data_IF_872609926071
#
_entry.id   IF_872609926071
#
_cell.length_a   1.000
_cell.length_b   1.000
_cell.length_c   1.000
_cell.angle_alpha   90.00
_cell.angle_beta   90.00
_cell.angle_gamma   90.00
#
_symmetry.space_group_name_H-M   'P 1'
#
loop_
_entity.id
_entity.type
_entity.pdbx_description
1 polymer ?
#
# COMPACT_ATOMS: atom_id res chain seq x y z
N UNK A 1 -40.98 -50.99 7.97
CA UNK A 1 -39.33 -50.40 7.35
C UNK A 1 -39.50 -49.14 8.43
N UNK A 2 -37.95 -49.39 9.59
CA UNK A 2 -38.12 -49.18 10.53
C UNK A 2 -37.51 -47.36 10.68
N UNK A 3 -38.23 -46.24 11.34
CA UNK A 3 -37.52 -45.13 11.52
C UNK A 3 -36.41 -45.20 12.25
N UNK A 4 -35.35 -44.23 11.97
CA UNK A 4 -34.31 -44.60 12.99
C UNK A 4 -34.37 -42.79 13.27
N UNK A 5 -34.93 -42.37 14.58
CA UNK A 5 -34.22 -41.27 15.04
C UNK A 5 -33.00 -40.95 15.85
N UNK A 6 -31.95 -40.36 15.86
CA UNK A 6 -31.13 -40.20 16.53
C UNK A 6 -31.04 -39.23 17.46
N UNK A 7 -31.74 -38.77 18.53
CA UNK A 7 -31.78 -37.74 19.17
C UNK A 7 -30.58 -38.44 20.21
N UNK A 8 -29.70 -37.44 20.76
CA UNK A 8 -29.97 -36.48 21.90
C UNK A 8 -28.59 -35.74 21.98
N UNK A 9 -28.30 -34.94 23.23
CA UNK A 9 -28.00 -33.84 23.32
C UNK A 9 -25.81 -33.34 23.70
N UNK A 10 -26.06 -32.20 24.14
CA UNK A 10 -25.38 -31.78 25.55
C UNK A 10 -24.86 -30.27 25.20
N UNK A 11 -25.15 -29.57 25.97
CA UNK A 11 -24.16 -28.07 26.46
C UNK A 11 -23.32 -28.35 27.41
N UNK A 12 -22.57 -27.69 27.38
CA UNK A 12 -21.16 -27.18 28.23
C UNK A 12 -21.50 -25.84 28.27
N UNK A 13 -22.19 -24.92 29.45
CA UNK A 13 -21.61 -24.12 29.71
C UNK A 13 -20.33 -24.25 31.11
N UNK A 14 -19.25 -22.88 30.60
CA UNK A 14 -18.48 -22.76 31.58
C UNK A 14 -18.04 -21.10 31.39
N UNK A 15 -18.10 -20.14 32.26
CA UNK A 15 -18.08 -19.35 32.84
C UNK A 15 -16.39 -18.56 32.50
N UNK A 16 -16.94 -17.16 32.33
CA UNK A 16 -16.14 -15.88 32.36
C UNK A 16 -15.16 -16.49 33.75
N UNK A 17 -14.08 -15.63 33.79
CA UNK A 17 -13.53 -15.04 34.95
C UNK A 17 -12.92 -13.73 34.70
N UNK A 18 -14.09 -13.15 35.28
CA UNK A 18 -13.61 -11.25 35.91
C UNK A 18 -12.72 -10.60 36.14
N UNK A 19 -12.44 -9.66 35.78
CA UNK A 19 -11.40 -8.74 36.34
C UNK A 19 -9.97 -8.95 37.56
N UNK A 20 -8.83 -8.31 36.71
CA UNK A 20 -7.52 -7.91 37.53
C UNK A 20 -7.07 -6.62 37.09
N UNK A 21 -7.29 -5.82 37.71
CA UNK A 21 -6.64 -4.14 37.43
C UNK A 21 -5.18 -4.54 38.81
N UNK A 22 -3.62 -4.19 37.82
CA UNK A 22 -2.27 -4.39 38.50
C UNK A 22 -2.10 -2.60 37.91
N UNK A 23 -2.54 -1.68 39.04
CA UNK A 23 -1.92 -0.73 39.20
C UNK A 23 -1.05 -1.06 40.21
N UNK A 24 0.38 -0.15 40.20
CA UNK A 24 1.28 -0.02 41.36
C UNK A 24 2.83 -0.61 41.12
N UNK A 25 3.19 0.32 40.40
CA UNK A 25 4.70 0.72 40.61
C UNK A 25 5.05 2.05 40.89
N UNK A 26 5.12 2.34 41.74
CA UNK A 26 5.48 4.19 41.96
C UNK A 26 6.64 3.68 42.81
N UNK A 27 8.24 4.04 42.05
CA UNK A 27 9.61 4.96 42.66
C UNK A 27 9.99 6.08 42.40
N UNK A 28 9.75 6.59 43.21
CA UNK A 28 10.90 7.82 43.19
C UNK A 28 12.02 7.66 42.87
N UNK A 29 13.16 8.64 42.23
CA UNK A 29 13.77 9.45 42.68
C UNK A 29 14.59 10.42 42.30
N UNK A 30 14.49 11.84 42.57
CA UNK A 30 15.48 12.83 42.23
C UNK A 30 16.85 13.33 41.69
N UNK A 31 17.16 13.94 41.24
CA UNK A 31 17.79 14.78 41.29
C UNK A 31 18.98 15.06 39.78
N UNK A 32 18.75 16.57 39.66
CA UNK A 32 19.55 17.74 39.45
C UNK A 32 20.37 17.11 37.98
N UNK A 33 20.16 18.88 37.18
CA UNK A 33 20.64 18.94 35.55
C UNK A 33 21.99 18.61 35.57
N UNK A 34 22.46 18.37 34.50
CA UNK A 34 23.78 18.99 33.76
C UNK A 34 23.28 18.69 31.84
N UNK A 35 23.21 20.45 31.23
CA UNK A 35 22.90 20.55 30.03
C UNK A 35 24.26 19.68 29.17
N UNK A 36 24.48 18.98 28.25
CA UNK A 36 25.23 18.70 27.20
C UNK A 36 24.66 19.78 26.63
N UNK A 37 25.25 20.93 25.77
CA UNK A 37 25.07 21.62 24.42
C UNK A 37 26.50 20.74 23.74
N UNK A 38 25.84 20.01 23.00
CA UNK A 38 26.59 18.88 21.92
C UNK A 38 26.00 19.43 20.48
N UNK A 39 27.31 19.43 19.65
CA UNK A 39 27.48 20.07 18.44
C UNK A 39 25.99 19.32 17.64
N UNK A 40 26.05 20.24 16.76
CA UNK A 40 25.54 19.16 15.38
C UNK A 40 25.33 18.13 14.85
N UNK A 41 24.43 17.37 14.96
CA UNK A 41 24.77 15.87 14.68
C UNK A 41 24.90 15.54 13.32
N UNK A 42 26.13 16.07 12.47
CA UNK A 42 26.24 15.41 11.08
C UNK A 42 25.49 14.24 10.61
N UNK A 43 24.22 14.61 9.60
CA UNK A 43 23.53 13.70 8.78
C UNK A 43 24.70 13.04 7.41
N UNK A 44 24.78 11.65 8.19
CA UNK A 44 25.30 10.22 7.60
C UNK A 44 24.57 9.46 7.68
N UNK A 45 23.93 9.10 8.77
CA UNK A 45 23.06 7.75 9.24
C UNK A 45 21.40 7.69 8.12
N UNK A 46 21.11 9.18 8.32
CA UNK A 46 19.86 9.25 7.45
C UNK A 46 19.90 9.43 5.43
N UNK A 47 21.30 10.27 5.10
CA UNK A 47 21.60 9.78 4.05
C UNK A 47 21.40 8.01 3.18
N UNK A 48 22.46 7.13 4.27
CA UNK A 48 21.87 5.58 3.76
C UNK A 48 21.06 4.90 3.76
N UNK A 49 19.76 5.92 4.40
CA UNK A 49 18.88 5.35 4.37
C UNK A 49 17.78 5.92 3.41
N UNK A 50 18.48 7.11 2.62
CA UNK A 50 17.12 7.56 1.61
C UNK A 50 17.65 7.15 0.48
N UNK A 51 19.15 6.92 0.35
CA UNK A 51 19.51 5.94 -0.50
C UNK A 51 18.53 4.80 -1.15
N UNK A 52 18.54 4.08 0.22
CA UNK A 52 17.78 2.82 -0.11
C UNK A 52 16.07 2.79 -0.30
N UNK A 53 15.69 4.16 0.06
CA UNK A 53 14.34 4.38 -0.20
C UNK A 53 14.45 4.48 -1.51
N UNK A 54 15.08 5.21 -2.20
CA UNK A 54 15.16 6.09 -3.68
C UNK A 54 15.34 4.91 -4.43
N UNK A 55 16.20 3.54 -4.31
CA UNK A 55 16.49 2.48 -4.77
C UNK A 55 15.00 1.76 -4.80
N UNK A 56 14.20 1.92 -3.75
CA UNK A 56 13.09 0.50 -3.72
C UNK A 56 11.80 1.70 -4.81
N UNK A 57 12.14 2.67 -4.77
CA UNK A 57 11.10 3.89 -5.54
C UNK A 57 11.84 3.55 -7.15
N UNK A 58 12.96 3.81 -7.51
CA UNK A 58 13.31 3.31 -8.80
C UNK A 58 13.13 1.94 -9.30
N UNK A 59 13.03 0.88 -8.48
CA UNK A 59 13.19 -0.26 -8.33
C UNK A 59 10.77 -0.73 -8.54
N UNK A 60 10.42 -0.20 -7.96
CA UNK A 60 9.05 0.05 -7.97
C UNK A 60 8.36 0.76 -9.06
N UNK A 61 9.05 1.81 -9.96
CA UNK A 61 9.05 2.15 -10.91
C UNK A 61 9.05 1.22 -12.28
N UNK A 62 10.19 0.59 -11.74
CA UNK A 62 10.54 -0.29 -12.88
C UNK A 62 9.99 -1.59 -13.12
N UNK A 63 9.73 -2.29 -11.68
CA UNK A 63 8.15 -2.93 -12.05
C UNK A 63 6.73 -2.34 -12.78
N UNK A 64 6.35 -0.98 -11.98
CA UNK A 64 5.22 -0.63 -13.25
C UNK A 64 5.40 -0.25 -14.33
N UNK A 65 6.59 -0.28 -15.25
CA UNK A 65 7.05 -0.31 -16.77
C UNK A 65 7.07 -1.56 -17.35
N UNK A 66 6.53 -2.67 -16.33
CA UNK A 66 6.35 -3.98 -17.20
C UNK A 66 5.41 -3.92 -17.60
N UNK A 67 4.30 -3.14 -16.76
CA UNK A 67 2.56 -3.73 -16.80
C UNK A 67 1.80 -3.05 -18.32
N UNK A 68 2.66 -2.36 -18.84
CA UNK A 68 1.63 -1.80 -20.09
C UNK A 68 1.57 -2.71 -20.94
N UNK A 69 2.83 -3.60 -21.14
CA UNK A 69 2.47 -4.94 -22.04
C UNK A 69 1.53 -5.90 -21.91
N UNK A 70 1.57 -6.76 -20.49
CA UNK A 70 0.65 -7.03 -19.91
C UNK A 70 -0.74 -6.84 -19.88
N UNK A 71 -1.45 -4.93 -19.78
CA UNK A 71 -2.65 -4.80 -20.09
C UNK A 71 -2.75 -5.18 -21.98
N UNK A 72 -1.33 -5.11 -22.66
CA UNK A 72 -2.30 -4.66 -23.98
C UNK A 72 -2.36 -6.42 -24.54
N UNK A 73 -2.21 -7.12 -23.24
CA UNK A 73 -2.15 -8.83 -23.65
C UNK A 73 -3.07 -9.52 -23.43
N UNK A 74 -4.05 -8.51 -22.82
CA UNK A 74 -5.21 -8.64 -21.27
C UNK A 74 -4.65 -9.61 -20.12
N UNK A 75 -3.48 -9.82 -20.06
CA UNK A 75 -2.77 -10.54 -19.06
C UNK A 75 -3.07 -10.34 -17.52
N UNK A 76 -4.82 -10.04 -17.03
CA UNK A 76 -5.23 -9.17 -15.84
C UNK A 76 -4.71 -10.14 -14.77
N UNK A 77 -4.72 -11.09 -14.42
CA UNK A 77 -4.11 -11.57 -13.32
C UNK A 77 -2.17 -11.76 -13.33
N UNK A 78 -1.61 -11.76 -14.27
CA UNK A 78 -0.13 -10.91 -14.40
C UNK A 78 0.26 -9.77 -13.78
N UNK A 79 -0.83 -8.90 -13.89
CA UNK A 79 -1.01 -7.25 -13.45
C UNK A 79 -0.61 -7.26 -12.33
N UNK A 80 -1.70 -7.92 -11.66
CA UNK A 80 -2.18 -8.15 -10.27
C UNK A 80 -1.04 -8.94 -9.39
N UNK A 81 -0.09 -9.62 -9.70
CA UNK A 81 0.86 -10.44 -9.33
C UNK A 81 1.73 -9.59 -9.29
N UNK A 82 1.82 -8.46 -10.32
CA UNK A 82 3.27 -7.63 -10.47
C UNK A 82 2.99 -6.63 -9.72
N UNK A 83 1.75 -6.38 -8.87
CA UNK A 83 1.29 -5.17 -7.92
C UNK A 83 1.41 -5.89 -6.68
N UNK A 84 1.35 -6.63 -6.48
CA UNK A 84 1.64 -7.50 -4.76
C UNK A 84 3.08 -7.97 -4.85
N UNK A 85 4.01 -7.94 -5.58
CA UNK A 85 5.23 -8.20 -5.39
C UNK A 85 6.12 -6.55 -4.67
N UNK A 86 7.03 -7.13 -3.60
CA UNK A 86 7.75 -6.31 -3.49
C UNK A 86 8.61 -5.83 -4.17
N UNK A 87 9.34 -4.59 -4.54
CA UNK A 87 9.26 -3.58 -3.36
C UNK A 87 7.50 -2.48 -3.55
N UNK A 88 7.28 -2.76 -4.73
CA UNK A 88 5.61 -1.59 -5.58
C UNK A 88 4.74 -2.08 -3.71
N UNK A 89 4.90 -3.32 -3.50
CA UNK A 89 3.72 -3.94 -2.55
C UNK A 89 3.62 -3.11 -0.95
N UNK A 90 5.04 -2.54 -0.95
CA UNK A 90 5.46 -1.91 0.31
C UNK A 90 5.02 -0.73 0.03
N UNK A 91 4.23 -0.09 -1.08
CA UNK A 91 3.17 1.14 -0.96
C UNK A 91 2.36 1.21 -1.16
N UNK A 92 1.52 0.11 -1.00
CA UNK A 92 0.35 0.09 -0.20
C UNK A 92 -0.54 0.24 0.69
N UNK A 93 0.11 0.21 1.50
CA UNK A 93 -0.27 0.93 3.26
C UNK A 93 -0.85 2.21 3.31
N UNK A 94 -1.82 2.83 3.82
CA UNK A 94 -2.03 3.71 3.82
C UNK A 94 -0.98 4.61 5.54
N UNK A 95 -0.35 3.47 6.03
CA UNK A 95 0.39 4.00 7.47
C UNK A 95 1.28 2.83 6.95
N UNK A 96 2.20 2.42 5.98
CA UNK A 96 3.61 2.08 5.93
C UNK A 96 4.34 2.68 6.77
N UNK A 97 5.25 2.74 7.46
CA UNK A 97 6.15 3.26 7.60
C UNK A 97 7.00 3.93 6.79
N UNK A 98 7.02 3.45 5.66
CA UNK A 98 7.75 3.50 4.42
C UNK A 98 7.67 5.64 4.46
N UNK A 99 6.09 5.57 4.15
CA UNK A 99 6.00 7.26 3.28
C UNK A 99 6.24 8.22 4.31
N UNK A 100 6.22 7.41 5.68
CA UNK A 100 6.34 8.91 6.85
C UNK A 100 7.91 8.94 6.74
N UNK A 101 8.23 8.04 7.25
CA UNK A 101 10.15 7.79 7.17
C UNK A 101 10.83 8.45 6.05
N UNK A 102 10.08 8.22 4.58
CA UNK A 102 10.60 8.66 3.30
C UNK A 102 10.28 10.43 3.72
N UNK A 103 9.18 11.01 3.85
CA UNK A 103 8.24 12.24 4.07
C UNK A 103 9.36 13.08 4.93
N UNK A 104 9.70 12.13 6.15
CA UNK A 104 10.54 12.90 6.87
C UNK A 104 12.38 13.00 6.45
N UNK A 105 12.59 12.70 5.89
CA UNK A 105 14.23 12.68 4.50
C UNK A 105 14.35 13.52 3.46
N UNK A 106 13.15 13.89 3.36
CA UNK A 106 13.18 14.86 2.16
C UNK A 106 12.54 16.47 2.58
N UNK A 107 12.99 17.69 1.91
CA UNK A 107 12.54 19.12 2.51
C UNK A 107 11.61 19.48 2.50
N UNK A 108 10.72 18.95 1.03
CA UNK A 108 9.14 18.96 1.03
C UNK A 108 8.14 17.79 1.44
N UNK A 109 8.36 17.71 2.98
CA UNK A 109 7.77 16.81 3.76
C UNK A 109 5.98 16.52 3.26
N UNK A 110 5.33 17.74 3.11
CA UNK A 110 3.93 17.97 2.66
C UNK A 110 4.04 17.25 1.32
N UNK A 111 4.66 18.17 0.69
CA UNK A 111 4.51 17.14 -0.98
C UNK A 111 4.91 15.46 -1.60
N UNK A 112 5.61 15.22 -0.35
CA UNK A 112 6.18 14.20 -0.30
C UNK A 112 5.00 12.62 0.44
N UNK A 113 4.21 13.69 1.11
CA UNK A 113 2.84 12.85 1.93
C UNK A 113 1.63 12.91 0.89
N UNK A 114 1.52 14.13 0.02
CA UNK A 114 0.38 14.02 -0.84
C UNK A 114 0.66 13.02 -1.51
N UNK A 115 1.94 13.23 -2.46
CA UNK A 115 2.31 12.30 -3.29
C UNK A 115 2.41 10.94 -3.20
N UNK A 116 2.72 10.23 -2.07
CA UNK A 116 2.21 9.14 -1.78
C UNK A 116 0.91 8.66 -1.61
N UNK A 117 0.03 9.43 -0.79
CA UNK A 117 -1.40 9.47 -0.52
C UNK A 117 -2.11 9.34 -2.45
N UNK A 118 -1.65 10.13 -3.09
CA UNK A 118 -1.94 10.14 -4.22
C UNK A 118 -1.81 8.64 -4.99
N UNK A 119 -0.46 8.26 -5.15
CA UNK A 119 0.14 7.14 -5.17
C UNK A 119 -0.93 5.73 -4.78
N UNK A 120 -1.15 6.15 -3.54
CA UNK A 120 -1.98 4.85 -2.99
C UNK A 120 -3.34 4.72 -3.87
N UNK A 121 -4.17 5.64 -4.01
CA UNK A 121 -5.22 5.95 -4.19
C UNK A 121 -4.98 5.76 -5.87
N UNK A 122 -4.16 5.92 -7.01
CA UNK A 122 -3.78 5.83 -8.08
C UNK A 122 -4.30 4.30 -7.94
N UNK A 123 -2.81 3.57 -7.05
CA UNK A 123 -2.90 1.91 -6.83
C UNK A 123 -3.93 0.96 -6.90
N UNK A 124 -4.42 1.62 -6.11
CA UNK A 124 -5.73 1.59 -5.59
C UNK A 124 -6.89 0.79 -6.74
N UNK A 125 -7.23 2.10 -7.49
CA UNK A 125 -7.95 2.16 -8.67
C UNK A 125 -7.98 1.05 -9.95
N UNK A 126 -6.00 1.16 -10.17
CA UNK A 126 -5.16 0.43 -10.88
C UNK A 126 -5.75 -1.29 -10.52
N UNK A 127 -5.52 -1.66 -9.61
CA UNK A 127 -6.17 -3.26 -9.03
C UNK A 127 -7.49 -3.52 -9.38
N UNK A 128 -8.27 -2.24 -9.16
CA UNK A 128 -9.78 -3.01 -8.98
C UNK A 128 -10.23 -2.55 -10.30
N UNK A 129 -9.70 -1.62 -11.15
CA UNK A 129 -10.25 -2.00 -12.84
C UNK A 129 -9.46 -2.71 -13.56
N UNK A 130 -8.41 -3.39 -13.07
CA UNK A 130 -7.85 -4.91 -13.58
C UNK A 130 -8.25 -5.98 -13.14
N UNK A 131 -8.75 -5.91 -12.07
CA UNK A 131 -9.59 -7.00 -11.39
C UNK A 131 -10.74 -6.84 -12.26
N UNK A 132 -12.03 -6.27 -12.10
CA UNK A 132 -13.06 -5.75 -13.05
C UNK A 132 -12.66 -6.60 -14.48
N UNK A 133 -12.12 -6.17 -14.93
CA UNK A 133 -11.00 -6.40 -16.18
C UNK A 133 -11.47 -8.25 -16.67
N UNK A 134 -10.94 -8.81 -15.36
CA UNK A 134 -10.98 -10.59 -15.37
C UNK A 134 -12.34 -10.99 -15.73
N UNK A 135 -13.33 -10.08 -15.08
CA UNK A 135 -14.92 -10.44 -15.96
C UNK A 135 -15.50 -9.63 -17.07
N UNK A 136 -14.29 -9.39 -18.07
CA UNK A 136 -14.78 -7.95 -18.94
C UNK A 136 -16.14 -8.83 -19.76
N UNK A 137 -17.36 -8.00 -19.88
CA UNK A 137 -18.35 -9.02 -20.36
C UNK A 137 -18.11 -8.77 -22.39
N UNK A 138 -17.69 -7.68 -22.76
CA UNK A 138 -17.32 -7.45 -23.66
C UNK A 138 -15.90 -8.20 -24.49
N UNK A 139 -15.47 -8.70 -23.62
CA UNK A 139 -14.56 -9.48 -24.46
C UNK A 139 -15.11 -11.15 -24.78
N UNK A 140 -16.13 -11.34 -24.20
CA UNK A 140 -16.80 -12.44 -24.43
C UNK A 140 -18.23 -12.32 -25.40
N UNK A 141 -18.69 -10.86 -25.39
CA UNK A 141 -19.93 -10.87 -26.17
C UNK A 141 -19.96 -9.89 -27.40
N UNK A 142 -18.57 -9.34 -27.29
CA UNK A 142 -18.76 -8.27 -28.34
C UNK A 142 -18.74 -6.92 -28.08
N UNK A 143 -18.48 -5.86 -28.36
CA UNK A 143 -19.13 -4.33 -28.84
C UNK A 143 -20.59 -3.95 -29.06
N UNK A 144 -20.99 -4.87 -29.53
CA UNK A 144 -22.35 -4.96 -29.84
C UNK A 144 -23.31 -4.69 -28.57
N UNK A 145 -23.70 -3.52 -27.69
CA UNK A 145 -24.96 -3.23 -26.66
C UNK A 145 -24.07 -2.96 -25.66
N UNK A 146 -22.41 -2.72 -25.75
CA UNK A 146 -21.77 -2.29 -24.72
C UNK A 146 -21.73 -0.34 -25.06
N UNK A 147 -21.72 0.49 -23.67
CA UNK A 147 -22.41 1.59 -23.92
C UNK A 147 -20.41 2.34 -23.98
N UNK A 148 -20.22 3.25 -24.22
CA UNK A 148 -19.21 4.18 -24.60
C UNK A 148 -18.18 3.81 -23.39
N UNK A 149 -18.64 4.41 -21.94
CA UNK A 149 -18.55 4.39 -21.13
C UNK A 149 -17.94 3.28 -20.56
N UNK A 150 -18.58 2.38 -20.82
CA UNK A 150 -18.10 0.75 -20.61
C UNK A 150 -16.88 0.00 -21.48
N UNK A 151 -16.94 0.83 -22.64
CA UNK A 151 -15.97 0.40 -23.01
C UNK A 151 -14.79 0.85 -23.06
N UNK A 152 -15.11 2.24 -22.55
CA UNK A 152 -13.85 2.85 -21.75
C UNK A 152 -13.34 2.63 -20.35
N UNK A 153 -14.02 2.64 -19.76
CA UNK A 153 -13.61 1.66 -18.08
C UNK A 153 -13.12 0.85 -18.35
N UNK A 154 -13.37 -0.26 -18.88
CA UNK A 154 -12.65 -1.61 -19.07
C UNK A 154 -11.01 -1.52 -19.47
N UNK A 155 -11.16 0.17 -20.94
CA UNK A 155 -10.03 -0.34 -21.74
C UNK A 155 -8.99 0.97 -21.40
N UNK A 156 -9.37 2.08 -21.09
CA UNK A 156 -9.08 3.11 -20.73
C UNK A 156 -8.40 3.87 -19.11
N UNK A 157 -9.06 3.47 -18.55
CA UNK A 157 -9.04 3.19 -16.60
C UNK A 157 -7.67 3.10 -16.43
N UNK A 158 -7.60 1.55 -16.75
CA UNK A 158 -6.23 0.74 -16.18
C UNK A 158 -4.95 1.67 -16.81
N UNK A 159 -5.22 2.00 -17.59
CA UNK A 159 -4.20 2.66 -18.67
C UNK A 159 -3.89 4.13 -18.17
N UNK A 160 -5.12 4.59 -18.00
CA UNK A 160 -5.09 5.99 -17.11
C UNK A 160 -4.07 6.19 -16.06
N UNK A 161 -5.06 5.03 -14.80
CA UNK A 161 -4.61 4.95 -13.93
C UNK A 161 -3.07 4.31 -13.44
N UNK A 162 -2.44 3.22 -14.41
CA UNK A 162 -1.24 3.55 -14.34
C UNK A 162 -0.24 4.14 -15.19
N UNK A 163 -0.45 5.09 -15.50
CA UNK A 163 0.34 6.39 -16.23
C UNK A 163 0.52 7.63 -14.87
N UNK A 164 -0.64 7.33 -14.18
CA UNK A 164 -1.41 8.52 -12.78
C UNK A 164 0.25 7.83 -11.50
N UNK A 165 0.02 6.32 -11.46
CA UNK A 165 0.85 6.00 -10.67
C UNK A 165 2.38 5.67 -10.61
N UNK A 166 2.50 5.85 -12.65
CA UNK A 166 4.23 5.88 -12.64
C UNK A 166 4.73 7.61 -12.28
N UNK A 167 2.98 8.66 -12.93
CA UNK A 167 4.14 9.87 -12.67
C UNK A 167 3.90 10.37 -11.02
N UNK A 168 3.31 9.60 -10.20
CA UNK A 168 3.85 9.94 -8.65
C UNK A 168 4.77 9.42 -8.08
N UNK A 169 5.14 7.87 -8.77
CA UNK A 169 6.37 7.45 -8.17
C UNK A 169 7.74 8.38 -8.79
N UNK A 170 7.55 8.72 -9.90
CA UNK A 170 8.35 9.90 -10.54
C UNK A 170 8.63 10.65 -9.53
N UNK A 171 7.47 11.65 -9.29
CA UNK A 171 7.57 13.09 -8.23
C UNK A 171 8.01 12.67 -6.82
N UNK A 172 7.55 11.63 -6.39
CA UNK A 172 8.56 10.92 -4.89
C UNK A 172 10.14 11.19 -5.51
N UNK A 173 10.38 10.41 -6.27
CA UNK A 173 12.11 10.07 -7.10
C UNK A 173 12.35 11.85 -6.95
N UNK A 174 11.87 12.46 -7.38
CA UNK A 174 12.41 13.83 -7.89
C UNK A 174 12.78 14.44 -6.67
N UNK A 175 11.77 14.42 -5.51
CA UNK A 175 11.54 15.35 -4.47
C UNK A 175 12.87 14.39 -3.48
N UNK A 176 13.04 13.14 -3.55
CA UNK A 176 14.14 12.56 -2.73
C UNK A 176 16.11 13.05 -3.31
N UNK A 177 15.49 14.10 -4.72
CA UNK A 177 17.06 14.15 -5.73
C UNK A 177 17.13 15.70 -5.02
N UNK A 178 15.84 16.52 -4.81
CA UNK A 178 16.02 17.40 -4.31
C UNK A 178 17.36 18.29 -3.33
N UNK A 179 18.06 18.62 -3.48
CA UNK A 179 19.34 18.76 -2.36
C UNK A 179 19.00 19.96 -0.99
#
# INVERSE_FOLDING_TARGET
>A
MILVLCTVPSAVALRLPAMANRRAFIVTATSSLLIPTSPARTSAAETSTLSSDLFSLETSLSQLNKIPTLITNQKWDSVRAVLLEPPLKDLWAKNTPFTKAYASKVEDELSALEASDELLTHLRYLDMSVYNNVFNPIATEGESGASKELIRSYWEDPKRELSSCISEVKTLIELGQKP
#
